data_IF_728682849149
#
_entry.id   IF_728682849149
#
_cell.length_a   1.000
_cell.length_b   1.000
_cell.length_c   1.000
_cell.angle_alpha   90.00
_cell.angle_beta   90.00
_cell.angle_gamma   90.00
#
_symmetry.space_group_name_H-M   'P 1'
#
loop_
_entity.id
_entity.type
_entity.pdbx_description
1 polymer ?
#
# COMPACT_ATOMS: atom_id res chain seq x y z
N UNK A 1 2.86 0.94 21.33
CA UNK A 1 1.90 -0.26 20.29
C UNK A 1 0.71 -0.80 21.00
N UNK A 2 0.81 -0.85 22.46
CA UNK A 2 -0.22 -1.34 23.77
C UNK A 2 -1.82 -0.76 23.06
N UNK A 3 -1.60 0.71 23.31
CA UNK A 3 -2.60 1.58 23.28
C UNK A 3 -3.06 1.56 21.63
N UNK A 4 -2.38 1.16 20.90
CA UNK A 4 -2.60 0.99 19.46
C UNK A 4 -3.53 0.05 18.73
N UNK A 5 -3.03 -1.06 20.27
CA UNK A 5 -3.91 -2.60 19.65
C UNK A 5 -5.34 -2.24 20.40
N UNK A 6 -5.18 -1.83 22.02
CA UNK A 6 -6.54 -1.39 22.38
C UNK A 6 -7.02 -0.44 22.09
N UNK A 7 -6.63 0.49 20.75
CA UNK A 7 -7.80 0.95 19.64
C UNK A 7 -8.72 0.41 18.91
N UNK A 8 -7.88 -0.56 18.24
CA UNK A 8 -8.72 -1.50 17.19
C UNK A 8 -9.14 -2.81 17.70
N UNK A 9 -9.39 -2.99 18.98
CA UNK A 9 -9.69 -3.60 19.55
C UNK A 9 -11.10 -3.05 20.35
N UNK A 10 -11.35 -1.73 20.65
CA UNK A 10 -12.32 -1.08 21.41
C UNK A 10 -13.03 -0.41 20.13
N UNK A 11 -12.73 -0.35 19.17
CA UNK A 11 -13.55 -0.29 18.05
C UNK A 11 -14.83 -1.20 17.80
N UNK A 12 -14.49 -2.17 17.73
CA UNK A 12 -15.58 -3.81 17.58
C UNK A 12 -16.80 -3.69 18.09
N UNK A 13 -17.20 -2.75 19.37
CA UNK A 13 -17.97 -2.95 20.31
C UNK A 13 -19.19 -2.14 19.99
N UNK A 14 -19.26 -0.85 19.16
CA UNK A 14 -20.22 -0.23 19.15
C UNK A 14 -20.09 -0.04 17.91
N UNK A 15 -21.51 -0.52 17.26
CA UNK A 15 -21.97 -0.52 15.95
C UNK A 15 -22.70 0.98 15.60
N UNK A 16 -22.17 2.30 15.66
CA UNK A 16 -22.74 3.37 15.38
C UNK A 16 -21.42 4.07 14.63
N UNK A 17 -21.13 4.00 13.72
CA UNK A 17 -20.63 4.69 12.61
C UNK A 17 -20.44 6.66 13.13
N UNK A 18 -19.44 6.36 14.25
CA UNK A 18 -18.85 7.41 14.51
C UNK A 18 -18.16 8.03 13.43
N UNK A 19 -17.61 9.26 12.99
CA UNK A 19 -16.26 9.45 12.19
C UNK A 19 -15.67 9.45 12.80
N UNK A 20 -15.02 8.75 13.36
CA UNK A 20 -13.03 8.34 14.03
C UNK A 20 -12.04 8.35 13.19
N UNK A 21 -11.64 8.33 13.47
CA UNK A 21 -9.83 8.40 12.76
C UNK A 21 -10.19 6.39 12.70
N UNK A 22 -9.06 6.44 11.38
CA UNK A 22 -8.79 5.14 11.10
C UNK A 22 -7.16 4.67 11.23
N UNK A 23 -7.05 4.00 11.75
CA UNK A 23 -6.02 3.41 12.62
C UNK A 23 -5.16 2.17 11.82
N UNK A 24 -3.95 2.35 10.81
CA UNK A 24 -3.51 1.29 10.05
C UNK A 24 -1.73 1.41 10.29
N UNK A 25 -1.45 0.47 11.11
CA UNK A 25 0.24 0.06 10.92
C UNK A 25 0.76 -0.37 9.90
N UNK A 26 1.31 0.75 8.94
CA UNK A 26 2.28 0.36 8.00
C UNK A 26 3.43 0.99 8.42
N UNK A 27 4.74 -0.67 8.13
CA UNK A 27 5.80 -0.75 8.81
C UNK A 27 6.42 -0.90 7.36
N UNK A 28 6.75 0.20 6.62
CA UNK A 28 7.44 0.04 5.14
C UNK A 28 9.01 0.88 5.71
N UNK A 29 9.50 0.54 4.54
CA UNK A 29 11.45 0.68 3.83
C UNK A 29 11.63 -0.32 5.03
N UNK A 30 11.93 -1.38 4.26
CA UNK A 30 13.02 -2.46 5.27
C UNK A 30 12.69 -2.57 7.05
N UNK A 31 12.04 -2.34 7.58
CA UNK A 31 11.70 -2.04 8.91
C UNK A 31 11.43 -2.74 10.27
N UNK A 32 11.32 -4.13 9.59
CA UNK A 32 11.78 -5.54 10.43
C UNK A 32 12.34 -5.84 10.59
N UNK A 33 13.69 -5.80 9.81
CA UNK A 33 15.06 -6.08 10.14
C UNK A 33 15.57 -5.31 9.93
N UNK A 34 15.70 -3.77 9.78
CA UNK A 34 16.32 -2.48 9.13
C UNK A 34 15.90 -1.70 9.56
N UNK A 35 16.06 -0.31 9.81
CA UNK A 35 15.45 1.13 9.42
C UNK A 35 16.68 1.82 8.68
N UNK A 36 17.75 1.52 8.31
CA UNK A 36 18.16 1.92 7.08
C UNK A 36 17.85 2.16 6.08
N UNK A 37 16.65 1.63 5.22
CA UNK A 37 16.35 1.78 3.66
C UNK A 37 16.78 3.00 3.12
N UNK A 38 16.91 3.99 3.51
CA UNK A 38 17.58 5.46 3.06
C UNK A 38 18.06 6.76 3.63
N UNK A 39 19.14 5.28 4.97
CA UNK A 39 19.82 6.21 5.56
C UNK A 39 20.86 5.24 5.84
N UNK A 40 22.02 5.25 4.59
CA UNK A 40 23.41 4.01 4.61
C UNK A 40 24.19 4.80 5.82
N UNK A 41 24.14 5.56 6.72
CA UNK A 41 25.45 7.21 6.88
C UNK A 41 25.10 6.50 8.59
N UNK A 42 24.22 6.02 9.16
CA UNK A 42 23.86 5.87 10.45
C UNK A 42 24.48 4.92 10.96
N UNK A 43 24.67 4.68 12.13
CA UNK A 43 24.81 3.28 13.21
C UNK A 43 23.70 2.46 13.09
N UNK A 44 23.39 0.91 13.15
CA UNK A 44 22.29 0.35 13.02
C UNK A 44 21.68 0.64 14.55
N UNK A 45 20.56 1.24 14.43
CA UNK A 45 19.60 1.32 15.58
C UNK A 45 18.93 0.03 15.10
N UNK A 46 18.77 -0.84 16.34
CA UNK A 46 17.63 -1.99 16.60
C UNK A 46 16.50 -1.00 16.18
N UNK A 47 15.81 -2.11 15.15
CA UNK A 47 14.75 -2.04 14.76
C UNK A 47 13.72 -2.10 16.06
N UNK A 48 12.42 -1.48 16.35
CA UNK A 48 11.54 -1.28 17.29
C UNK A 48 10.64 -2.79 17.09
N UNK A 49 10.79 -3.18 16.52
CA UNK A 49 10.40 -4.61 15.89
C UNK A 49 11.59 -5.73 16.08
N UNK A 50 12.29 -5.47 17.27
CA UNK A 50 13.13 -6.72 17.34
C UNK A 50 12.74 -7.78 17.88
N UNK A 51 11.60 -7.71 18.93
CA UNK A 51 11.07 -8.98 19.61
C UNK A 51 10.28 -9.50 18.76
N UNK A 52 9.77 -9.03 17.54
CA UNK A 52 9.32 -9.97 16.13
C UNK A 52 10.49 -10.55 15.05
N UNK A 53 11.68 -10.53 14.94
CA UNK A 53 12.77 -10.99 14.51
C UNK A 53 12.96 -12.84 14.91
N UNK A 54 12.60 -12.79 15.35
CA UNK A 54 12.66 -14.83 16.09
C UNK A 54 11.58 -15.44 15.47
N UNK A 55 10.41 -14.64 14.81
CA UNK A 55 9.03 -14.93 14.72
C UNK A 55 8.57 -14.88 13.39
N UNK A 56 9.48 -14.33 12.58
CA UNK A 56 9.27 -14.10 11.11
C UNK A 56 10.65 -14.33 10.13
N UNK A 57 10.20 -14.89 9.18
CA UNK A 57 11.51 -15.32 8.58
C UNK A 57 12.12 -13.85 7.85
N UNK A 58 12.99 -13.65 7.43
CA UNK A 58 14.02 -12.86 6.97
C UNK A 58 14.00 -12.88 5.47
N UNK A 59 13.44 -13.91 5.24
CA UNK A 59 13.15 -14.04 3.74
C UNK A 59 11.71 -15.44 3.01
N UNK A 60 11.44 -15.14 2.48
CA UNK A 60 10.70 -16.16 1.37
C UNK A 60 11.59 -17.32 0.42
N UNK A 61 12.79 -18.37 1.08
CA UNK A 61 13.74 -19.30 0.50
C UNK A 61 13.17 -19.64 -1.41
N UNK A 62 11.92 -20.41 -1.63
CA UNK A 62 11.65 -20.48 -3.10
C UNK A 62 11.27 -18.94 -3.49
N UNK A 63 11.36 -17.52 -3.18
CA UNK A 63 10.93 -16.24 -4.31
C UNK A 63 12.82 -15.99 -3.81
N UNK A 64 13.70 -15.85 -2.66
CA UNK A 64 15.12 -15.81 -2.82
C UNK A 64 15.86 -16.45 -4.16
N UNK A 65 15.27 -17.69 -4.15
CA UNK A 65 16.17 -18.86 -4.65
C UNK A 65 16.13 -18.61 -6.46
N UNK A 66 14.55 -17.98 -6.58
CA UNK A 66 14.25 -17.85 -8.22
C UNK A 66 14.56 -16.21 -8.44
N UNK A 67 14.63 -15.10 -8.05
CA UNK A 67 15.15 -14.14 -7.87
C UNK A 67 16.55 -14.09 -7.65
N UNK A 68 17.73 -15.25 -7.21
CA UNK A 68 18.50 -14.94 -6.67
C UNK A 68 19.32 -13.67 -6.22
N UNK A 69 18.11 -13.34 -5.08
CA UNK A 69 18.45 -12.24 -4.26
C UNK A 69 17.51 -12.22 -2.92
N UNK A 70 17.85 -11.51 -1.81
CA UNK A 70 17.18 -11.51 -0.92
C UNK A 70 16.10 -10.08 -0.73
N UNK A 71 14.84 -10.31 0.02
CA UNK A 71 14.18 -8.99 0.28
C UNK A 71 14.63 -8.12 0.82
N UNK A 72 14.53 -6.63 0.09
CA UNK A 72 15.08 -5.29 0.02
C UNK A 72 14.45 -4.68 0.88
N UNK A 73 12.92 -5.48 1.48
CA UNK A 73 11.81 -4.93 2.80
C UNK A 73 11.37 -6.45 3.25
N UNK A 74 10.89 -6.34 4.32
CA UNK A 74 10.04 -6.79 5.16
C UNK A 74 9.32 -6.25 5.74
N UNK A 75 8.15 -6.01 5.51
CA UNK A 75 6.83 -5.14 6.17
C UNK A 75 5.76 -5.58 6.81
N UNK A 76 5.84 -5.00 7.70
CA UNK A 76 4.47 -5.34 8.99
C UNK A 76 3.48 -4.30 8.64
N UNK A 77 2.25 -5.13 8.62
CA UNK A 77 0.09 -4.69 8.62
C UNK A 77 -0.31 -4.97 9.63
N UNK A 78 -0.72 -3.99 10.51
CA UNK A 78 -2.02 -4.48 11.64
C UNK A 78 -2.59 -3.10 10.96
N UNK A 79 -4.16 -4.19 10.84
CA UNK A 79 -5.47 -3.10 10.89
C UNK A 79 -6.87 -3.74 11.15
N UNK A 80 -7.55 -2.57 11.04
CA UNK A 80 -9.27 -3.42 10.77
C UNK A 80 -9.82 -3.48 9.68
N UNK A 81 -11.41 -3.42 9.31
CA UNK A 81 -12.36 -3.17 8.20
C UNK A 81 -12.17 -1.82 7.87
N UNK A 82 -11.78 -1.09 8.42
CA UNK A 82 -11.98 0.32 8.33
C UNK A 82 -10.57 0.72 7.47
N UNK A 83 -9.73 -0.24 7.58
CA UNK A 83 -8.22 0.12 6.62
C UNK A 83 -8.40 0.01 5.30
N UNK A 84 -8.23 1.09 4.84
CA UNK A 84 -8.15 0.78 3.61
C UNK A 84 -6.98 1.25 2.41
N UNK A 85 -6.11 0.28 1.78
CA UNK A 85 -5.13 0.59 0.94
C UNK A 85 -5.55 1.01 -0.90
N UNK A 86 -5.46 2.17 -0.64
CA UNK A 86 -6.07 2.97 -2.10
C UNK A 86 -5.00 2.33 -3.35
N UNK A 87 -5.87 2.39 -4.47
CA UNK A 87 -5.01 1.01 -5.58
C UNK A 87 -4.06 2.23 -6.45
N UNK A 88 -3.00 1.14 -6.72
CA UNK A 88 -1.87 1.78 -6.82
C UNK A 88 -0.83 0.30 -7.34
N UNK A 89 -0.02 0.62 -7.85
CA UNK A 89 1.29 -0.42 -7.89
C UNK A 89 2.69 0.30 -7.65
N UNK A 90 3.53 -1.21 -7.04
CA UNK A 90 4.83 -1.16 -6.85
C UNK A 90 6.20 -1.71 -7.41
N UNK A 91 6.91 -1.13 -8.03
CA UNK A 91 7.79 -1.63 -8.90
C UNK A 91 8.54 -2.94 -7.96
N UNK A 92 7.98 -4.27 -7.37
CA UNK A 92 8.22 -4.64 -6.31
C UNK A 92 7.87 -6.45 -6.71
N UNK A 93 8.74 -7.08 -6.87
CA UNK A 93 8.21 -9.06 -6.67
C UNK A 93 7.84 -8.59 -5.43
N UNK A 94 6.25 -9.03 -5.08
CA UNK A 94 5.76 -8.73 -3.70
C UNK A 94 5.66 -10.69 -2.86
N UNK A 95 5.67 -10.57 -1.84
CA UNK A 95 5.48 -12.73 -1.26
C UNK A 95 4.49 -11.40 -0.28
N UNK A 96 2.84 -11.65 -0.08
CA UNK A 96 1.74 -10.97 0.76
C UNK A 96 1.56 -12.12 1.77
N UNK A 97 1.80 -12.53 2.69
CA UNK A 97 1.23 -13.58 3.61
C UNK A 97 0.25 -13.02 4.81
N UNK A 98 -0.99 -13.08 5.38
CA UNK A 98 -2.11 -12.99 6.03
C UNK A 98 -1.79 -14.11 7.25
N UNK A 99 -1.20 -13.75 8.70
CA UNK A 99 -0.85 -13.97 9.84
C UNK A 99 -1.98 -14.24 10.35
N UNK A 100 -3.19 -12.98 10.32
CA UNK A 100 -4.33 -12.82 11.06
C UNK A 100 -5.68 -12.02 10.36
N UNK A 101 -6.71 -12.34 10.60
CA UNK A 101 -7.80 -11.85 9.57
C UNK A 101 -7.61 -12.03 8.72
N UNK A 102 -8.31 -11.59 6.94
CA UNK A 102 -8.44 -11.88 5.98
C UNK A 102 -8.25 -10.28 5.19
N UNK A 103 -7.36 -10.08 4.14
CA UNK A 103 -7.22 -9.33 3.08
C UNK A 103 -7.88 -9.90 1.76
N UNK A 104 -9.19 -8.90 1.51
CA UNK A 104 -9.01 -8.86 0.01
C UNK A 104 -8.77 -7.78 -1.20
N UNK A 105 -8.39 -8.27 -2.03
CA UNK A 105 -7.64 -7.77 -2.87
C UNK A 105 -8.36 -8.06 -4.27
N UNK A 106 -8.13 -6.48 -4.83
CA UNK A 106 -8.47 -6.00 -6.37
C UNK A 106 -7.64 -5.57 -7.26
N UNK A 107 -7.24 -6.97 -8.06
CA UNK A 107 -6.20 -6.46 -8.66
C UNK A 107 -6.14 -6.27 -10.36
N UNK A 108 -5.24 -5.51 -10.68
CA UNK A 108 -5.57 -5.18 -12.35
C UNK A 108 -4.07 -5.48 -13.13
N UNK A 109 -3.68 -6.07 -14.55
CA UNK A 109 -2.54 -6.37 -14.53
C UNK A 109 -2.21 -4.98 -15.30
N UNK A 110 -1.10 -5.13 -15.12
CA UNK A 110 0.06 -3.93 -15.81
C UNK A 110 -0.65 -3.13 -17.07
N UNK A 111 -1.29 -4.10 -18.09
CA UNK A 111 -1.60 -3.28 -19.43
C UNK A 111 -3.05 -2.76 -18.73
N UNK A 112 -3.42 -2.88 -17.72
CA UNK A 112 -5.26 -1.90 -17.25
C UNK A 112 -4.75 -0.90 -16.75
N UNK A 113 -3.53 0.08 -17.04
CA UNK A 113 -3.17 1.04 -16.29
C UNK A 113 -3.66 2.20 -16.88
N UNK A 114 -4.87 2.02 -17.82
CA UNK A 114 -5.06 3.15 -18.65
C UNK A 114 -6.61 3.21 -18.00
N UNK A 115 -7.34 2.11 -17.31
CA UNK A 115 -8.24 2.10 -16.78
C UNK A 115 -8.76 2.90 -15.25
N UNK A 116 -7.34 3.22 -15.23
CA UNK A 116 -7.10 3.46 -13.33
C UNK A 116 -7.29 5.29 -13.33
N UNK A 117 -7.30 6.05 -14.85
CA UNK A 117 -7.69 7.46 -14.36
C UNK A 117 -6.50 8.08 -13.81
N UNK A 118 -5.07 7.86 -13.96
CA UNK A 118 -4.16 8.60 -12.95
C UNK A 118 -3.80 10.31 -13.06
N UNK A 119 -4.07 10.94 -12.23
CA UNK A 119 -3.63 12.16 -12.18
C UNK A 119 -2.79 12.53 -10.87
N UNK A 120 -1.96 13.39 -10.93
CA UNK A 120 -1.27 14.19 -10.34
C UNK A 120 -1.55 15.25 -9.03
N UNK A 121 -0.90 14.66 -7.94
CA UNK A 121 -1.44 15.55 -6.64
C UNK A 121 -0.35 16.08 -6.16
N UNK A 122 -1.00 17.21 -5.20
CA UNK A 122 0.06 17.71 -4.33
C UNK A 122 0.64 16.25 -3.14
N UNK A 123 1.66 16.24 -2.77
CA UNK A 123 2.16 15.89 -1.73
C UNK A 123 1.73 15.99 0.10
N UNK A 124 0.64 15.52 1.12
CA UNK A 124 0.84 15.71 2.02
C UNK A 124 0.83 15.32 3.27
N UNK A 125 0.69 15.07 4.48
CA UNK A 125 0.80 14.52 5.25
C UNK A 125 -0.22 14.80 6.36
N UNK A 126 -1.04 13.50 7.49
CA UNK A 126 -1.58 13.79 8.26
C UNK A 126 -0.75 14.46 10.05
N UNK A 127 -1.21 15.65 10.42
CA UNK A 127 -0.60 16.34 11.38
C UNK A 127 -1.42 16.22 12.44
N UNK A 128 -0.89 15.95 13.58
CA UNK A 128 -2.53 16.00 14.99
C UNK A 128 -1.70 17.80 15.32
N UNK A 129 -2.80 18.55 15.75
CA UNK A 129 -2.57 19.86 15.75
C UNK A 129 -3.02 19.27 17.39
N UNK A 130 -2.48 20.50 17.66
CA UNK A 130 -1.56 20.47 19.64
C UNK A 130 -3.01 21.31 19.98
N UNK A 131 -3.72 22.00 19.06
CA UNK A 131 -4.40 22.74 19.67
C UNK A 131 -6.03 22.46 20.01
N UNK A 132 -6.03 21.53 18.89
CA UNK A 132 -7.89 20.69 18.29
C UNK A 132 -7.01 19.28 18.88
N UNK A 133 -6.29 18.47 18.97
CA UNK A 133 -6.64 17.35 18.96
C UNK A 133 -6.75 16.24 17.83
N UNK A 134 -7.11 16.86 16.43
CA UNK A 134 -7.68 16.60 15.66
C UNK A 134 -6.23 16.16 14.47
N UNK A 135 -6.78 15.37 13.88
CA UNK A 135 -5.49 15.25 12.45
C UNK A 135 -6.03 16.28 11.64
N UNK A 136 -5.05 17.15 10.94
CA UNK A 136 -4.87 17.76 9.97
C UNK A 136 -4.09 17.57 8.87
N UNK A 137 -4.61 17.66 7.87
CA UNK A 137 -3.68 17.38 6.50
C UNK A 137 -3.37 18.62 5.88
N UNK A 138 -1.83 18.34 6.36
CA UNK A 138 -0.72 19.82 5.61
C UNK A 138 -0.40 19.51 4.52
N UNK A 139 -0.12 20.16 3.41
CA UNK A 139 0.63 20.22 2.29
C UNK A 139 1.97 20.19 2.73
N UNK A 140 2.38 19.12 1.79
CA UNK A 140 4.22 19.60 1.66
C UNK A 140 4.80 20.62 1.08
N UNK A 141 6.15 21.02 1.42
CA UNK A 141 6.35 22.34 0.47
C UNK A 141 5.96 22.72 -1.02
N UNK A 142 5.90 23.49 -1.56
CA UNK A 142 5.37 23.81 -2.76
C UNK A 142 6.60 23.19 -4.07
N UNK A 143 7.62 22.83 -3.65
CA UNK A 143 8.74 22.64 -4.09
C UNK A 143 8.94 21.14 -4.40
N UNK A 144 7.72 20.21 -3.37
CA UNK A 144 8.38 18.64 -3.74
C UNK A 144 7.61 18.18 -4.63
N UNK A 145 7.56 16.83 -5.71
CA UNK A 145 7.29 16.86 -6.42
C UNK A 145 5.88 16.49 -6.06
N UNK A 146 5.01 16.45 -7.29
CA UNK A 146 4.04 16.03 -7.28
C UNK A 146 3.61 14.52 -7.78
N UNK A 147 2.76 13.60 -6.51
CA UNK A 147 2.47 12.55 -6.53
C UNK A 147 1.62 11.60 -7.52
N UNK A 148 2.45 10.97 -8.92
CA UNK A 148 1.02 9.94 -9.44
C UNK A 148 0.21 9.19 -8.82
N UNK A 149 -0.91 9.32 -9.18
CA UNK A 149 -1.57 8.44 -7.92
C UNK A 149 -3.23 7.90 -9.21
N UNK A 150 -4.15 6.78 -8.72
CA UNK A 150 -5.05 6.86 -9.20
C UNK A 150 -6.46 7.67 -8.50
N UNK A 151 -7.06 8.13 -9.59
CA UNK A 151 -8.37 8.83 -8.98
C UNK A 151 -9.38 8.22 -8.60
N UNK A 152 -9.31 6.67 -9.18
CA UNK A 152 -10.38 5.75 -8.67
C UNK A 152 -10.41 5.12 -7.34
N UNK A 153 -10.92 5.66 -6.75
CA UNK A 153 -11.50 5.62 -4.99
C UNK A 153 -11.82 3.86 -4.43
N UNK A 154 -12.66 3.85 -5.22
CA UNK A 154 -13.27 2.07 -4.88
C UNK A 154 -13.25 2.06 -6.15
N UNK A 155 -12.63 1.20 -6.71
CA UNK A 155 -12.58 0.10 -7.99
C UNK A 155 -13.63 -1.15 -7.94
N UNK A 156 -14.34 -1.13 -6.57
CA UNK A 156 -15.17 -2.75 -6.51
C UNK A 156 -16.84 -1.79 -6.82
N UNK A 157 -16.56 -0.39 -7.21
CA UNK A 157 -18.21 0.51 -6.73
C UNK A 157 -18.76 -0.18 -8.37
N UNK A 158 -19.68 0.00 -8.59
CA UNK A 158 -20.33 0.05 -10.14
C UNK A 158 -20.44 1.33 -10.57
N UNK A 159 -19.51 0.71 -12.00
CA UNK A 159 -19.10 1.78 -12.62
C UNK A 159 -17.51 2.54 -12.67
N UNK A 160 -17.15 2.22 -11.53
CA UNK A 160 -16.00 3.08 -10.97
C UNK A 160 -14.30 2.46 -12.58
N UNK A 161 -14.38 1.30 -12.46
CA UNK A 161 -13.94 0.60 -13.84
C UNK A 161 -14.80 0.68 -14.86
N UNK A 162 -14.06 0.80 -16.34
CA UNK A 162 -15.12 0.41 -17.49
C UNK A 162 -15.43 -0.68 -17.57
N UNK A 163 -16.50 -1.05 -18.54
CA UNK A 163 -16.73 -2.37 -18.89
C UNK A 163 -15.48 -3.48 -19.64
N UNK A 164 -14.48 -3.14 -20.00
CA UNK A 164 -13.47 -3.38 -20.52
C UNK A 164 -12.26 -3.86 -19.60
N UNK A 165 -12.23 -3.44 -18.45
CA UNK A 165 -11.57 -3.93 -17.44
C UNK A 165 -11.68 -5.25 -16.93
N UNK A 166 -10.36 -5.73 -16.58
CA UNK A 166 -10.66 -7.74 -15.77
C UNK A 166 -10.02 -7.84 -14.63
N UNK A 167 -10.79 -7.12 -13.97
CA UNK A 167 -10.26 -7.03 -12.75
C UNK A 167 -10.40 -8.15 -11.70
N UNK A 168 -9.05 -9.11 -10.83
CA UNK A 168 -9.27 -10.31 -10.58
C UNK A 168 -9.44 -10.08 -8.51
N UNK A 169 -10.55 -10.42 -8.38
CA UNK A 169 -10.96 -10.73 -6.87
C UNK A 169 -10.10 -11.53 -6.11
N UNK A 170 -9.38 -11.35 -4.94
CA UNK A 170 -8.97 -12.33 -4.26
C UNK A 170 -8.86 -12.32 -2.61
N UNK A 171 -9.38 -13.12 -1.99
CA UNK A 171 -9.68 -13.58 -0.50
C UNK A 171 -7.96 -13.75 -0.32
N UNK A 172 -7.47 -13.38 0.95
CA UNK A 172 -6.00 -14.07 1.17
C UNK A 172 -6.16 -14.28 2.78
N UNK A 173 -6.92 -15.55 3.17
CA UNK A 173 -6.63 -15.50 4.58
C UNK A 173 -5.95 -15.73 5.41
N UNK A 174 -5.82 -16.30 7.05
CA UNK A 174 -4.76 -16.40 8.46
C UNK A 174 -3.98 -17.35 7.66
N UNK A 175 -2.66 -18.00 7.50
CA UNK A 175 -2.41 -18.76 6.93
C UNK A 175 -1.73 -18.72 4.95
N UNK A 176 -2.41 -18.09 4.20
CA UNK A 176 -2.30 -18.03 2.89
C UNK A 176 -1.55 -17.26 2.29
N UNK A 177 -0.42 -17.20 1.50
CA UNK A 177 0.12 -15.93 1.13
C UNK A 177 -0.28 -15.91 -0.71
N UNK A 178 -0.36 -14.88 -0.83
CA UNK A 178 -0.53 -14.23 -2.28
C UNK A 178 1.14 -13.66 -3.12
N UNK A 179 1.24 -14.30 -3.97
CA UNK A 179 2.44 -13.55 -5.22
C UNK A 179 1.83 -12.72 -5.69
N UNK A 180 2.13 -11.30 -5.70
CA UNK A 180 1.75 -10.07 -6.60
C UNK A 180 3.12 -9.78 -7.13
N UNK A 181 2.71 -9.89 -8.81
CA UNK A 181 4.25 -9.62 -9.59
C UNK A 181 4.46 -8.19 -9.30
N UNK A 182 5.59 -7.20 -10.00
CA UNK A 182 5.69 -6.18 -9.66
C UNK A 182 4.84 -5.71 -10.80
N UNK A 183 4.42 -4.43 -10.67
CA UNK A 183 3.67 -3.51 -11.49
C UNK A 183 2.09 -3.69 -11.37
N UNK A 184 1.96 -4.94 -10.95
CA UNK A 184 0.31 -5.64 -10.76
C UNK A 184 -0.63 -4.11 -9.80
N UNK A 185 -1.60 -3.76 -10.37
CA UNK A 185 -2.21 -2.71 -9.88
C UNK A 185 -3.43 -3.48 -8.46
N UNK A 186 -3.39 -3.10 -7.25
CA UNK A 186 -3.52 -3.66 -6.22
C UNK A 186 -4.27 -2.60 -5.07
N UNK A 187 -5.68 -2.65 -5.01
CA UNK A 187 -6.67 -2.33 -4.08
C UNK A 187 -7.18 -3.01 -2.82
N UNK A 188 -6.53 -2.85 -1.82
CA UNK A 188 -6.69 -3.79 -0.65
C UNK A 188 -7.86 -3.39 0.62
N UNK A 189 -8.51 -4.59 1.06
CA UNK A 189 -9.57 -3.94 2.31
C UNK A 189 -9.29 -5.05 2.86
N UNK A 190 -9.62 -4.68 4.09
CA UNK A 190 -9.50 -6.10 5.31
C UNK A 190 -10.65 -6.19 5.92
N UNK A 191 -10.62 -7.45 6.59
CA UNK A 191 -12.03 -8.32 7.58
C UNK A 191 -11.75 -8.03 8.81
N UNK A 192 -12.29 -7.73 9.75
CA UNK A 192 -11.93 -7.56 11.16
C UNK A 192 -10.36 -7.27 11.16
N UNK A 193 -9.99 -7.64 12.51
CA UNK A 193 -8.25 -7.20 12.85
C UNK A 193 -7.53 -7.95 12.69
N UNK A 194 -7.08 -7.47 11.28
CA UNK A 194 -5.70 -8.30 10.01
C UNK A 194 -4.50 -8.03 10.54
N UNK A 195 -3.40 -9.26 10.81
CA UNK A 195 -2.00 -9.03 11.03
C UNK A 195 -1.69 -9.26 9.68
N UNK A 196 -0.45 -8.73 8.60
CA UNK A 196 -0.03 -9.50 7.82
C UNK A 196 1.54 -9.27 7.30
N UNK A 197 2.11 -9.41 6.69
CA UNK A 197 3.94 -9.59 6.57
C UNK A 197 3.99 -9.64 5.29
N UNK A 198 4.88 -8.87 4.24
CA UNK A 198 5.23 -8.70 2.83
C UNK A 198 6.18 -8.73 2.72
N UNK A 199 6.66 -9.54 1.94
CA UNK A 199 8.26 -9.35 1.25
C UNK A 199 8.61 -8.64 -0.10
N UNK A 200 9.28 -7.45 -0.19
CA UNK A 200 9.67 -6.72 -1.39
C UNK A 200 10.76 -7.19 -2.08
N UNK A 201 10.88 -7.54 -3.16
CA UNK A 201 11.93 -7.39 -3.96
C UNK A 201 12.06 -6.59 -5.25
N UNK A 202 12.87 -5.86 -4.58
CA UNK A 202 13.25 -4.77 -6.09
C UNK A 202 13.69 -5.51 -7.40
N UNK A 203 13.16 -5.01 -8.31
CA UNK A 203 13.23 -5.35 -10.16
C UNK A 203 14.51 -4.76 -10.29
N UNK A 204 14.85 -3.80 -9.48
CA UNK A 204 16.33 -3.32 -9.89
C UNK A 204 16.46 -2.26 -10.79
N UNK A 205 15.04 -2.24 -11.67
CA UNK A 205 14.86 -1.13 -12.84
C UNK A 205 15.94 -1.57 -13.76
N UNK A 206 15.87 -3.16 -14.07
CA UNK A 206 16.92 -3.73 -14.47
C UNK A 206 16.00 -4.28 -16.15
N UNK A 207 16.98 -4.98 -17.17
CA UNK A 207 15.83 -6.20 -17.93
C UNK A 207 14.03 -5.64 -18.63
N UNK A 208 13.88 -6.49 -19.38
CA UNK A 208 12.25 -6.24 -20.04
C UNK A 208 11.56 -5.46 -19.21
N UNK A 209 11.37 -6.29 -17.97
CA UNK A 209 10.32 -5.97 -17.26
C UNK A 209 10.09 -4.77 -16.91
N UNK A 210 10.95 -4.15 -16.99
CA UNK A 210 11.49 -2.58 -16.51
C UNK A 210 11.18 -2.10 -17.71
N UNK A 211 11.25 -2.15 -18.80
CA UNK A 211 11.14 -1.78 -19.99
C UNK A 211 9.69 -1.47 -20.19
N UNK A 212 9.00 -2.78 -20.34
CA UNK A 212 7.63 -3.03 -20.24
C UNK A 212 6.96 -2.00 -19.43
N UNK A 213 6.93 -2.34 -18.34
CA UNK A 213 6.44 -1.28 -17.22
C UNK A 213 6.38 0.24 -17.27
N UNK A 214 7.64 0.97 -17.93
CA UNK A 214 7.57 2.40 -18.20
C UNK A 214 7.00 2.58 -19.54
N UNK A 215 6.92 1.65 -20.66
CA UNK A 215 5.98 1.50 -21.83
C UNK A 215 4.68 1.40 -21.74
N UNK A 216 3.97 0.87 -20.38
CA UNK A 216 2.57 1.20 -20.40
C UNK A 216 2.51 1.84 -19.56
N UNK A 217 2.96 2.58 -18.97
CA UNK A 217 3.10 3.81 -18.30
C UNK A 217 2.24 5.07 -18.66
N UNK A 218 3.30 4.81 -20.08
CA UNK A 218 3.20 5.69 -20.95
C UNK A 218 4.44 7.36 -20.32
N UNK A 219 4.63 8.03 -21.60
CA UNK A 219 5.52 8.57 -21.96
C UNK A 219 4.61 10.32 -21.11
N UNK A 220 3.49 10.62 -20.86
CA UNK A 220 2.35 11.44 -20.66
C UNK A 220 2.80 11.66 -19.18
N UNK A 221 2.81 12.92 -19.02
CA UNK A 221 2.32 13.21 -17.53
C UNK A 221 0.70 13.19 -17.46
N UNK A 222 0.48 12.84 -16.36
CA UNK A 222 -1.14 12.57 -16.37
C UNK A 222 -1.97 14.29 -15.40
N UNK A 223 -2.64 14.85 -16.07
CA UNK A 223 -3.49 15.93 -15.55
C UNK A 223 -3.42 16.13 -14.18
N UNK A 224 -3.58 17.38 -13.63
CA UNK A 224 -3.92 17.51 -12.17
C UNK A 224 -4.91 17.16 -11.67
N UNK A 225 -4.69 16.38 -10.24
CA UNK A 225 -6.20 15.95 -9.91
C UNK A 225 -7.25 16.56 -9.96
N UNK A 226 -7.28 18.04 -9.32
CA UNK A 226 -8.23 18.97 -9.32
C UNK A 226 -8.78 19.50 -10.49
N UNK A 227 -8.52 19.19 -11.43
CA UNK A 227 -8.85 19.92 -12.77
C UNK A 227 -10.04 18.91 -13.77
N UNK A 228 -10.39 18.27 -13.59
CA UNK A 228 -11.45 17.33 -14.07
C UNK A 228 -12.20 17.08 -13.07
N UNK A 229 -12.10 16.52 -11.74
CA UNK A 229 -13.47 16.28 -11.33
C UNK A 229 -14.46 17.01 -11.55
N UNK A 230 -14.14 17.86 -11.69
CA UNK A 230 -15.76 19.54 -12.07
C UNK A 230 -15.99 19.31 -13.63
N UNK A 231 -15.21 18.83 -14.66
CA UNK A 231 -15.62 18.49 -15.99
C UNK A 231 -16.70 17.22 -16.25
N UNK A 232 -16.54 16.14 -15.41
CA UNK A 232 -16.89 14.95 -15.40
C UNK A 232 -18.54 14.74 -15.12
N UNK A 233 -18.66 15.87 -13.83
CA UNK A 233 -19.86 15.92 -13.14
C UNK A 233 -21.08 17.36 -14.31
N UNK A 234 -20.08 17.30 -14.96
CA UNK A 234 -21.28 18.26 -15.90
C UNK A 234 -21.79 18.03 -16.95
N UNK A 235 -20.81 16.70 -17.22
CA UNK A 235 -21.24 15.65 -18.37
C UNK A 235 -22.21 14.52 -18.81
#
# INVERSE_FOLDING_TARGET
MESFLETLSSDGSDGEHSGGEVHYLQSQNGNLFTNRYFDLSGEEDLSEFEPLRDHIPSEVLWCSDALDKVPDAVNLWIGDEKSVTSIHSDPYENVYTVIRGSKHFTLLPPTEGWCLKERRYPHATYVRSAATSQLELVPSPADTPLVRWSSVTDPTAPGALPSGAHSIHVTVRAGETLYLPAGWWHYVRQQGFTVAVNYWYDMEGRGMSWVWLNFLRGTEEPPLGNAIDEAEEKA
#
